data_IF_503223054687
#
_entry.id   IF_503223054687
#
_cell.length_a   1.000
_cell.length_b   1.000
_cell.length_c   1.000
_cell.angle_alpha   90.00
_cell.angle_beta   90.00
_cell.angle_gamma   90.00
#
_symmetry.space_group_name_H-M   'P 1'
#
loop_
_entity.id
_entity.type
_entity.pdbx_description
1 polymer ?
#
# COMPACT_ATOMS: atom_id res chain seq x y z
N UNK A 1 -10.29 -6.10 -5.44
CA UNK A 1 -9.21 -6.87 -5.55
C UNK A 1 -8.11 -5.61 -5.64
N UNK A 2 -7.43 -4.12 -5.83
CA UNK A 2 -6.99 -3.59 -5.56
C UNK A 2 -6.47 -3.78 -3.76
N UNK A 3 -7.28 -3.10 -3.08
CA UNK A 3 -7.22 -3.74 -1.59
C UNK A 3 -6.73 -4.67 -0.83
N UNK A 4 -6.92 -5.94 -1.09
CA UNK A 4 -6.32 -7.13 -0.43
C UNK A 4 -4.74 -7.32 -0.85
N UNK A 5 -4.09 -6.71 -1.87
CA UNK A 5 -2.63 -6.49 -2.76
C UNK A 5 -2.41 -5.51 -1.52
N UNK A 6 -2.78 -4.41 -1.03
CA UNK A 6 -2.28 -3.08 -0.54
C UNK A 6 -1.99 -3.75 1.02
N UNK A 7 -2.99 -4.79 1.27
CA UNK A 7 -3.33 -5.56 2.68
C UNK A 7 -2.10 -6.47 2.61
N UNK A 8 -1.55 -7.31 1.85
CA UNK A 8 -0.65 -8.58 1.41
C UNK A 8 0.28 -7.81 1.15
N UNK A 9 0.27 -6.41 0.57
CA UNK A 9 2.08 -6.03 0.36
C UNK A 9 2.63 -5.45 2.01
N UNK A 10 1.35 -5.06 2.90
CA UNK A 10 1.79 -3.99 3.87
C UNK A 10 2.66 -5.19 5.14
N UNK A 11 1.64 -6.18 4.98
CA UNK A 11 2.37 -8.01 5.73
C UNK A 11 3.24 -8.40 5.57
N UNK A 12 3.78 -8.42 4.20
CA UNK A 12 4.86 -9.34 2.96
C UNK A 12 5.88 -8.21 3.96
N UNK A 13 6.25 -7.00 4.03
CA UNK A 13 7.09 -5.83 3.62
C UNK A 13 7.69 -5.45 5.36
N UNK A 14 6.54 -5.87 6.39
CA UNK A 14 6.40 -5.36 7.53
C UNK A 14 6.78 -6.15 8.32
N UNK A 15 7.80 -6.70 9.44
CA UNK A 15 8.12 -7.41 11.08
C UNK A 15 6.87 -7.11 11.21
N UNK A 16 6.00 -8.57 11.33
CA UNK A 16 4.80 -8.84 12.37
C UNK A 16 5.57 -9.42 14.18
N UNK A 17 5.41 -9.00 14.80
CA UNK A 17 5.53 -9.74 16.34
C UNK A 17 4.88 -8.33 17.30
N UNK A 18 4.25 -9.67 18.14
CA UNK A 18 3.85 -8.88 18.85
C UNK A 18 4.24 -7.78 20.04
N UNK A 19 5.63 -7.80 20.04
CA UNK A 19 6.06 -6.35 20.85
C UNK A 19 6.24 -5.00 19.51
N UNK A 20 6.08 -5.55 17.97
CA UNK A 20 5.75 -4.26 17.64
C UNK A 20 4.46 -4.92 16.22
N UNK A 21 3.47 -5.07 16.79
CA UNK A 21 2.38 -4.94 15.29
C UNK A 21 2.06 -4.22 14.32
N UNK A 22 1.73 -4.61 13.53
CA UNK A 22 1.52 -3.89 12.73
C UNK A 22 0.31 -3.25 12.43
N UNK A 23 0.19 -1.98 12.04
CA UNK A 23 -1.54 -1.05 12.29
C UNK A 23 -1.70 -0.51 10.71
N UNK A 24 -2.85 -1.34 9.77
CA UNK A 24 -3.33 -0.79 8.68
C UNK A 24 -4.51 0.28 9.07
N UNK A 25 -4.06 1.48 8.75
CA UNK A 25 -5.16 2.31 8.36
C UNK A 25 -5.91 2.29 6.53
N UNK A 26 -7.21 2.13 7.04
CA UNK A 26 -8.24 1.85 5.44
C UNK A 26 -9.07 3.29 5.85
N UNK A 27 -9.26 3.92 4.64
CA UNK A 27 -10.40 5.39 4.68
C UNK A 27 -10.58 5.71 3.59
N UNK A 28 -11.54 6.08 3.49
CA UNK A 28 -12.14 7.53 2.35
C UNK A 28 -11.46 8.90 2.49
N UNK A 29 -11.71 9.49 1.59
CA UNK A 29 -11.78 10.87 1.43
C UNK A 29 -12.86 11.65 0.59
N UNK A 30 -13.58 12.63 1.43
CA UNK A 30 -14.57 12.96 0.99
C UNK A 30 -14.40 13.52 -1.09
N UNK A 31 -13.37 13.57 -1.61
CA UNK A 31 -12.70 13.77 -2.97
C UNK A 31 -12.84 12.27 -3.54
N UNK A 32 -13.61 11.40 -3.00
CA UNK A 32 -13.64 10.22 -3.49
C UNK A 32 -12.63 9.09 -3.59
N UNK A 33 -11.47 9.25 -2.73
CA UNK A 33 -10.07 7.82 -2.53
C UNK A 33 -10.21 7.75 -1.67
N UNK A 34 -9.15 5.97 -1.72
CA UNK A 34 -9.32 5.25 -0.93
C UNK A 34 -7.81 5.18 -0.46
N UNK A 35 -8.24 5.74 0.52
CA UNK A 35 -6.46 5.44 1.36
C UNK A 35 -6.09 4.16 2.06
N UNK A 36 -4.68 3.67 1.39
CA UNK A 36 -4.16 2.41 2.57
C UNK A 36 -2.92 3.11 3.35
N UNK A 37 -2.96 2.80 4.63
CA UNK A 37 -1.50 3.06 5.40
C UNK A 37 -1.09 1.72 6.09
N UNK A 38 0.19 1.50 5.92
CA UNK A 38 0.36 0.42 7.45
C UNK A 38 1.86 1.41 8.23
N UNK A 39 1.82 1.48 9.12
CA UNK A 39 3.71 2.01 9.72
C UNK A 39 4.50 0.90 9.06
N UNK A 40 5.45 1.65 9.33
CA UNK A 40 7.02 0.62 8.74
C UNK A 40 8.00 0.26 9.79
N UNK A 41 7.83 -1.11 9.57
CA UNK A 41 8.14 -1.95 10.72
C UNK A 41 8.96 -2.88 9.47
N UNK A 42 10.40 -2.20 8.54
CA UNK A 42 11.15 -3.05 8.14
C UNK A 42 11.25 -4.08 8.07
N UNK A 43 11.40 -5.38 7.59
CA UNK A 43 12.41 -6.10 7.23
C UNK A 43 13.69 -6.23 7.50
N UNK A 44 14.98 -5.86 8.52
CA UNK A 44 16.00 -6.06 8.16
C UNK A 44 17.00 -6.90 7.50
N UNK A 45 16.33 -7.41 6.96
CA UNK A 45 17.26 -8.42 5.75
C UNK A 45 16.99 -7.88 4.68
N UNK A 46 17.97 -8.54 3.55
CA UNK A 46 18.28 -8.62 2.42
C UNK A 46 17.32 -9.50 1.82
N UNK A 47 16.31 -10.29 2.72
CA UNK A 47 15.78 -11.65 1.98
C UNK A 47 14.25 -11.46 1.25
N UNK A 48 13.62 -10.11 0.97
CA UNK A 48 13.01 -9.67 0.55
C UNK A 48 12.78 -8.92 -1.21
N UNK A 49 13.53 -9.27 -1.93
CA UNK A 49 13.82 -8.14 -2.99
C UNK A 49 12.11 -7.84 -3.03
N UNK A 50 11.92 -6.51 -3.28
CA UNK A 50 10.41 -6.06 -3.54
C UNK A 50 10.53 -6.01 -4.93
N UNK A 51 9.84 -7.26 -5.92
CA UNK A 51 9.69 -7.12 -7.51
C UNK A 51 9.02 -5.73 -7.91
N UNK A 52 8.33 -5.13 -6.99
CA UNK A 52 7.56 -3.94 -7.00
C UNK A 52 6.60 -3.81 -8.39
N UNK A 53 6.02 -5.47 -8.65
CA UNK A 53 4.95 -5.78 -9.39
C UNK A 53 3.71 -5.48 -8.96
N UNK A 54 3.77 -5.25 -7.69
CA UNK A 54 1.85 -5.28 -6.58
C UNK A 54 1.86 -3.94 -7.17
N UNK A 55 2.48 -2.92 -7.11
CA UNK A 55 2.59 -1.76 -7.17
C UNK A 55 2.25 -1.06 -8.69
N UNK A 56 2.77 -1.97 -9.97
CA UNK A 56 2.74 -1.80 -11.34
C UNK A 56 1.84 -2.16 -11.29
N UNK A 57 1.24 -3.43 -10.93
CA UNK A 57 -0.50 -3.84 -11.35
C UNK A 57 -1.43 -2.90 -10.86
N UNK A 58 -1.17 -2.15 -9.96
CA UNK A 58 -2.22 -0.98 -9.49
C UNK A 58 -2.25 -0.18 -10.32
N UNK A 59 -0.85 0.48 -10.57
CA UNK A 59 -0.69 1.44 -11.61
C UNK A 59 -1.42 1.21 -13.06
N UNK A 60 -1.13 -0.03 -13.48
CA UNK A 60 -1.22 -0.01 -14.69
C UNK A 60 -3.14 -0.38 -14.96
N UNK A 61 -3.60 -1.20 -13.82
CA UNK A 61 -4.93 -1.25 -14.41
C UNK A 61 -5.66 0.05 -13.43
N UNK A 62 -5.29 1.32 -12.91
CA UNK A 62 -5.83 2.43 -12.73
C UNK A 62 -5.60 3.30 -14.31
N UNK A 63 -4.43 3.23 -14.89
CA UNK A 63 -4.09 3.85 -15.73
C UNK A 63 -4.97 3.21 -17.35
N UNK A 64 -5.50 1.68 -17.38
CA UNK A 64 -6.32 1.24 -18.38
C UNK A 64 -7.68 1.53 -18.18
N UNK A 65 -8.18 2.56 -17.07
CA UNK A 65 -9.15 2.96 -16.50
C UNK A 65 -9.37 4.67 -16.63
N UNK A 66 -8.63 5.20 -17.15
CA UNK A 66 -7.75 6.80 -17.15
C UNK A 66 -7.80 7.28 -16.06
N UNK A 67 -7.44 6.61 -15.00
CA UNK A 67 -7.77 6.99 -13.83
C UNK A 67 -5.39 7.43 -13.23
N UNK A 68 -4.98 7.97 -13.66
CA UNK A 68 -3.83 8.38 -13.33
C UNK A 68 -3.08 8.46 -12.14
N UNK A 69 -4.11 9.20 -10.91
CA UNK A 69 -3.72 9.75 -9.62
C UNK A 69 -3.47 8.60 -8.85
N UNK A 70 -2.60 7.37 -9.03
CA UNK A 70 -2.34 6.66 -7.77
C UNK A 70 -1.13 6.95 -7.29
N UNK A 71 -1.20 7.44 -5.96
CA UNK A 71 -0.43 8.34 -5.04
C UNK A 71 0.61 7.47 -4.30
N UNK A 72 1.78 7.18 -3.96
CA UNK A 72 2.34 6.17 -3.18
C UNK A 72 3.66 7.26 -2.65
N UNK A 73 3.36 7.27 -1.08
CA UNK A 73 4.75 8.04 -0.28
C UNK A 73 4.87 6.60 0.74
N UNK A 74 6.27 7.20 0.86
CA UNK A 74 7.10 6.15 2.14
C UNK A 74 7.90 7.56 2.81
N UNK A 75 7.61 7.33 3.98
CA UNK A 75 8.22 8.27 4.76
C UNK A 75 9.09 7.03 6.22
N UNK A 76 9.57 7.84 6.90
CA UNK A 76 10.29 6.69 7.74
C UNK A 76 9.28 5.81 9.00
N UNK A 77 8.41 6.49 8.59
CA UNK A 77 6.89 6.15 9.73
C UNK A 77 6.43 4.90 9.45
N UNK A 78 5.92 5.47 7.72
CA UNK A 78 4.43 5.14 7.06
C UNK A 78 5.01 4.75 5.68
N UNK A 79 3.75 3.68 4.93
CA UNK A 79 3.93 3.77 3.84
C UNK A 79 2.21 3.40 3.44
N UNK A 80 1.81 4.58 2.41
CA UNK A 80 0.67 5.04 2.18
C UNK A 80 0.23 4.50 0.76
N UNK A 81 -0.62 4.17 0.44
CA UNK A 81 -1.32 4.18 -1.08
C UNK A 81 -2.46 5.04 -1.00
N UNK A 82 -2.24 5.73 -2.07
CA UNK A 82 -3.81 6.52 -2.42
C UNK A 82 -4.09 6.46 -3.44
N UNK A 83 -5.55 5.52 -3.68
CA UNK A 83 -5.91 5.16 -5.55
C UNK A 83 -7.57 5.77 -5.43
N UNK A 84 -7.98 6.67 -6.38
CA UNK A 84 -9.44 6.56 -7.02
C UNK A 84 -10.49 5.26 -6.78
N UNK A 85 -11.43 5.85 -5.77
CA UNK A 85 -12.62 4.62 -5.55
C UNK A 85 -13.10 5.12 -7.12
N UNK A 86 -13.16 3.69 -7.51
CA UNK A 86 -14.33 3.17 -8.71
C UNK A 86 -15.12 2.79 -8.13
N UNK A 87 -16.38 2.97 -8.67
CA UNK A 87 -17.38 2.33 -8.45
C UNK A 87 -17.96 1.54 -9.53
#
# INVERSE_FOLDING_TARGET
>A
MCLQLLVENAVKHNVVSRHNPIRIVIKTTDDGYLTVENNLNKKTRKSIESTGIGLANIREKYRLLNHSDVTITETSEHFRVVIPLIG
#
